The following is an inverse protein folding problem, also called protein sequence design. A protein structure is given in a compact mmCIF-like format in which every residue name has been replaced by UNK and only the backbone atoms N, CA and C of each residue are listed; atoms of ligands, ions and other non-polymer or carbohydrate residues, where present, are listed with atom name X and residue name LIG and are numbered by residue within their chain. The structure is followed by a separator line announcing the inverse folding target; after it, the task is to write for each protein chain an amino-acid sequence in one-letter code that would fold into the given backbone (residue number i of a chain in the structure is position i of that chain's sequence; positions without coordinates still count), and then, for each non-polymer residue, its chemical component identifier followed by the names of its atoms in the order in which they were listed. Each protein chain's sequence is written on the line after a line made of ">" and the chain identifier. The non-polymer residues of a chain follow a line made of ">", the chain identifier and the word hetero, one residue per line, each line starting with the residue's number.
data_IF_644919224292
#
_entry.id   IF_644919224292
#
_cell.length_a   1.000
_cell.length_b   1.000
_cell.length_c   1.000
_cell.angle_alpha   90.00
_cell.angle_beta   90.00
_cell.angle_gamma   90.00
#
_symmetry.space_group_name_H-M   'P 1'
#
loop_
_entity.id
_entity.type
_entity.pdbx_description
1 polymer ?
#
# COMPACT_ATOMS: atom_id res chain seq x y z
N UNK A 1 21.04 8.61 0.83
CA UNK A 1 19.71 8.00 0.54
C UNK A 1 19.17 6.77 0.73
N UNK A 2 18.72 7.00 1.86
CA UNK A 2 17.87 5.48 2.79
C UNK A 2 16.32 5.91 1.86
N UNK A 3 16.03 5.22 1.19
CA UNK A 3 14.77 5.21 0.45
C UNK A 3 14.01 4.58 1.91
N UNK A 4 12.97 5.02 2.47
CA UNK A 4 12.67 4.70 4.10
C UNK A 4 12.13 3.28 3.58
N UNK A 5 12.29 2.12 4.29
CA UNK A 5 11.42 1.22 4.00
C UNK A 5 10.18 0.93 3.90
N UNK A 6 8.89 1.72 4.16
CA UNK A 6 8.07 1.84 4.06
C UNK A 6 7.91 2.43 2.60
N UNK A 7 8.55 3.44 1.33
CA UNK A 7 8.34 3.89 0.63
C UNK A 7 8.78 2.70 -0.34
N UNK A 8 9.34 1.38 -0.21
CA UNK A 8 10.13 0.20 -0.81
C UNK A 8 8.76 -0.32 -0.86
N UNK A 9 8.13 -0.48 0.27
CA UNK A 9 6.59 -1.29 0.73
C UNK A 9 6.06 -1.18 -0.36
N UNK A 10 5.46 0.69 0.08
CA UNK A 10 4.30 0.90 -1.10
C UNK A 10 4.55 0.90 -2.29
N UNK A 11 6.05 0.40 -3.33
CA UNK A 11 6.11 0.66 -4.67
C UNK A 11 6.38 -1.30 -4.88
N UNK A 12 6.07 -2.05 -3.69
CA UNK A 12 5.68 -3.63 -4.45
C UNK A 12 4.21 -3.55 -3.76
N UNK A 13 3.73 -2.64 -3.14
CA UNK A 13 2.18 -3.04 -3.16
C UNK A 13 1.55 -2.31 -4.46
N UNK A 14 2.09 -1.06 -4.82
CA UNK A 14 1.56 -0.81 -6.03
C UNK A 14 1.80 -1.58 -7.53
N UNK A 15 2.76 -2.35 -7.30
CA UNK A 15 2.92 -2.94 -8.51
C UNK A 15 2.20 -4.63 -8.24
N UNK A 16 1.52 -5.11 -7.29
CA UNK A 16 1.04 -5.81 -7.09
C UNK A 16 -0.44 -5.42 -7.77
N UNK A 17 -0.47 -4.16 -7.06
CA UNK A 17 -2.02 -3.80 -7.65
C UNK A 17 -2.31 -3.53 -8.70
N UNK A 18 -1.59 -3.46 -9.89
CA UNK A 18 -1.55 -3.20 -11.03
C UNK A 18 -2.00 -4.01 -11.95
N UNK A 19 -1.67 -5.10 -11.33
CA UNK A 19 -1.81 -7.38 -11.78
C UNK A 19 -3.17 -7.15 -10.96
N UNK A 20 -3.58 -7.38 -9.51
CA UNK A 20 -4.75 -7.62 -8.92
C UNK A 20 -5.76 -6.44 -8.30
N UNK A 21 -6.70 -5.64 -8.87
CA UNK A 21 -7.21 -4.66 -7.92
C UNK A 21 -7.29 -4.63 -6.64
N UNK A 22 -8.03 -6.33 -6.24
CA UNK A 22 -8.18 -6.94 -5.20
C UNK A 22 -6.99 -7.87 -4.74
N UNK A 23 -6.59 -7.82 -3.48
CA UNK A 23 -5.73 -8.74 -2.37
C UNK A 23 -6.12 -8.60 -0.64
N UNK A 24 -6.21 -9.97 -0.91
CA UNK A 24 -5.92 -10.78 0.58
C UNK A 24 -4.69 -10.17 1.53
N UNK A 25 -4.96 -10.25 3.13
CA UNK A 25 -3.70 -9.99 3.72
C UNK A 25 -2.70 -10.71 3.40
N UNK A 26 -2.90 -11.95 3.29
CA UNK A 26 -1.73 -13.33 2.93
C UNK A 26 -1.00 -13.15 1.84
N UNK A 27 -2.10 -12.62 0.62
CA UNK A 27 -1.29 -12.46 -0.75
C UNK A 27 -0.34 -11.50 -0.39
N UNK A 28 -0.65 -9.97 0.19
CA UNK A 28 0.51 -8.95 1.07
C UNK A 28 1.28 -9.54 1.45
N UNK A 29 1.62 -10.28 2.31
CA UNK A 29 2.17 -10.59 2.95
C UNK A 29 3.38 -11.34 1.92
N UNK A 30 2.72 -12.63 1.53
CA UNK A 30 3.70 -13.56 0.83
C UNK A 30 4.42 -12.18 -0.68
N UNK A 31 3.82 -11.71 -0.79
CA UNK A 31 4.68 -10.88 -2.19
C UNK A 31 5.61 -9.58 -1.67
N UNK A 32 5.29 -8.68 -0.50
CA UNK A 32 6.35 -8.12 0.36
C UNK A 32 7.27 -8.60 1.36
N UNK A 33 6.78 -10.09 1.75
CA UNK A 33 7.36 -10.45 2.91
C UNK A 33 7.41 -9.60 4.20
N UNK A 34 6.53 -8.61 4.32
CA UNK A 34 6.42 -7.94 5.50
C UNK A 34 5.76 -8.29 6.49
N UNK A 35 5.43 -8.00 7.55
CA UNK A 35 3.92 -8.76 8.77
C UNK A 35 3.24 -8.21 8.67
N UNK A 36 1.93 -8.78 8.73
CA UNK A 36 0.75 -8.48 8.88
C UNK A 36 0.09 -7.27 9.21
N UNK A 37 0.58 -6.73 10.57
CA UNK A 37 0.57 -5.92 11.04
C UNK A 37 1.34 -4.23 10.83
N UNK A 38 2.42 -4.42 9.67
CA UNK A 38 2.56 -3.43 9.11
C UNK A 38 1.86 -3.23 7.98
N UNK A 39 1.47 -4.32 7.10
CA UNK A 39 0.62 -4.39 5.85
C UNK A 39 -0.68 -3.37 6.42
N UNK A 40 -0.92 -3.77 7.39
CA UNK A 40 -2.63 -3.06 8.03
C UNK A 40 -2.44 -2.07 8.27
N UNK A 41 -1.35 -1.57 8.70
CA UNK A 41 -1.40 0.26 8.93
C UNK A 41 -0.95 1.10 7.82
N UNK A 42 0.23 0.67 6.50
CA UNK A 42 -0.11 1.29 5.44
C UNK A 42 -1.01 0.96 4.90
N UNK A 43 -2.11 -0.33 4.49
CA UNK A 43 -2.80 -0.23 4.15
C UNK A 43 -4.39 0.46 4.82
N UNK A 44 -4.36 0.89 5.93
CA UNK A 44 -5.20 1.70 6.63
C UNK A 44 -5.12 2.75 6.04
N UNK A 45 -3.67 3.33 5.37
CA UNK A 45 -3.20 5.08 5.27
C UNK A 45 -4.02 4.98 3.78
N UNK A 46 -3.41 4.16 3.14
CA UNK A 46 -3.44 4.35 1.54
C UNK A 46 -4.31 3.41 0.73
N UNK A 47 -4.91 2.31 1.24
CA UNK A 47 -6.28 1.70 0.79
C UNK A 47 -7.62 1.71 1.78
N UNK A 48 -8.42 0.74 0.96
CA UNK A 48 -9.31 0.67 1.81
C UNK A 48 -9.96 -1.38 1.83
N UNK A 49 -10.37 -1.30 2.94
CA UNK A 49 -10.65 -2.60 3.73
C UNK A 49 -11.81 -3.13 2.81
N UNK A 50 -11.99 -4.23 2.03
CA UNK A 50 -13.47 -4.73 2.07
C UNK A 50 -14.16 -5.67 3.05
N UNK A 51 -15.04 -4.94 4.08
CA UNK A 51 -15.44 -5.35 4.62
C UNK A 51 -16.69 -6.55 4.33
N UNK A 52 -17.14 -6.33 3.51
CA UNK A 52 -18.75 -7.43 2.85
C UNK A 52 -18.79 -7.86 1.66
N UNK A 53 -19.37 -8.86 1.58
CA UNK A 53 -19.36 -9.64 -0.03
C UNK A 53 -18.88 -10.97 0.59
N UNK A 54 -18.40 -11.63 -1.09
CA UNK A 54 -17.96 -12.99 -1.62
C UNK A 54 -15.93 -12.70 -1.38
N UNK A 55 -15.37 -11.28 -1.29
CA UNK A 55 -14.13 -10.69 -1.38
C UNK A 55 -14.65 -10.40 0.14
N UNK A 56 -14.71 -10.88 0.87
CA UNK A 56 -14.50 -10.21 2.44
C UNK A 56 -13.18 -10.51 3.03
N UNK A 57 -12.15 -9.49 3.25
CA UNK A 57 -11.16 -9.51 4.13
C UNK A 57 -10.11 -9.50 3.02
N UNK A 58 -10.69 -8.48 1.98
CA UNK A 58 -9.76 -8.46 1.01
C UNK A 58 -9.49 -6.59 1.10
N UNK A 59 -7.71 -6.34 0.63
CA UNK A 59 -7.60 -4.94 0.05
C UNK A 59 -7.74 -4.54 -1.06
N UNK A 60 -8.01 -2.79 -0.71
CA UNK A 60 -7.70 -2.36 -2.55
C UNK A 60 -6.59 -1.04 -1.92
N UNK A 61 -6.16 -0.45 -3.26
CA UNK A 61 -5.88 0.42 -3.05
C UNK A 61 -7.14 2.06 -3.42
N UNK A 62 -6.92 3.25 -2.62
CA UNK A 62 -7.47 4.17 -2.98
C UNK A 62 -7.16 4.84 -3.97
N UNK A 63 -8.44 5.32 -5.08
CA UNK A 63 -7.45 5.95 -6.68
C UNK A 63 -7.17 7.25 -6.29
N UNK A 64 -7.20 7.97 -5.10
CA UNK A 64 -6.29 8.86 -4.44
C UNK A 64 -4.99 9.26 -4.36
N UNK A 65 -4.86 7.76 -3.77
CA UNK A 65 -3.05 7.40 -3.38
C UNK A 65 -2.30 6.82 -4.53
N UNK A 66 -2.79 6.87 -5.72
CA UNK A 66 -1.90 6.39 -7.07
C UNK A 66 -1.14 7.97 -7.64
N UNK A 67 -1.34 9.55 -6.63
CA UNK A 67 -0.58 10.29 -7.21
C UNK A 67 0.34 10.53 -5.74
N UNK A 68 0.38 9.59 -4.55
CA UNK A 68 0.90 10.14 -3.48
C UNK A 68 2.84 10.39 -3.68
N UNK A 69 3.16 10.11 -4.59
CA UNK A 69 4.55 10.25 -4.89
C UNK A 69 4.85 11.05 -5.13
N UNK A 70 4.26 12.75 -5.05
CA UNK A 70 4.62 13.95 -5.47
C UNK A 70 4.58 14.42 -4.43
N UNK A 71 3.75 14.84 -3.23
CA UNK A 71 3.83 15.65 -2.50
C UNK A 71 4.83 15.85 -0.90
N UNK A 72 5.29 14.90 -0.96
CA UNK A 72 6.39 14.71 0.06
C UNK A 72 7.85 14.84 0.04
N UNK A 73 8.22 14.73 -1.18
CA UNK A 73 9.49 14.93 -1.53
C UNK A 73 9.78 17.07 -1.51
N UNK A 74 8.70 17.55 -2.09
CA UNK A 74 8.60 18.78 -2.16
C UNK A 74 8.80 19.92 -1.10
N UNK A 75 8.32 19.43 0.14
CA UNK A 75 8.36 20.14 1.60
C UNK A 75 9.78 20.05 2.11
N UNK A 76 10.80 19.11 1.67
CA UNK A 76 11.80 19.01 2.29
C UNK A 76 13.25 19.97 1.61
N UNK A 77 12.77 20.01 0.21
CA UNK A 77 14.42 20.70 -0.40
C UNK A 77 13.70 22.65 -0.44
N UNK A 78 12.57 22.57 0.26
CA UNK A 78 12.54 24.35 0.67
C UNK A 78 12.37 24.70 1.88
N UNK A 79 14.06 24.51 2.51
CA UNK A 79 14.17 24.87 3.58
C UNK A 79 16.01 25.96 3.00
#
# INVERSE_FOLDING_TARGET
>A
MVRAERQVVLDMLFSAFEKHQYYNIKDLVDITRQPVTYLKEIMREIGTYNSKGTHKSTWELKPEYRHYHSAEEEERESA
#
